data_IF_555416534037
#
_entry.id   IF_555416534037
#
_cell.length_a   1.000
_cell.length_b   1.000
_cell.length_c   1.000
_cell.angle_alpha   90.00
_cell.angle_beta   90.00
_cell.angle_gamma   90.00
#
_symmetry.space_group_name_H-M   'P 1'
#
loop_
_entity.id
_entity.type
_entity.pdbx_description
1 polymer ?
#
# COMPACT_ATOMS: atom_id res chain seq x y z
N UNK A 1 5.03 0.62 27.32
CA UNK A 1 4.20 2.12 26.86
C UNK A 1 3.77 1.65 25.53
N UNK A 2 2.24 2.23 26.01
CA UNK A 2 1.41 2.05 24.51
C UNK A 2 1.87 3.68 23.47
N UNK A 3 2.48 3.67 22.25
CA UNK A 3 3.17 3.89 21.22
C UNK A 3 2.18 5.04 20.24
N UNK A 4 1.92 6.25 20.34
CA UNK A 4 1.18 6.87 19.80
C UNK A 4 1.49 6.23 18.20
N UNK A 5 0.34 5.59 17.60
CA UNK A 5 0.65 4.93 16.40
C UNK A 5 -0.45 5.79 15.63
N UNK A 6 0.19 6.38 14.19
CA UNK A 6 -0.27 6.83 12.91
C UNK A 6 -0.33 6.31 11.87
N UNK A 7 -1.30 6.39 10.78
CA UNK A 7 -1.42 5.00 9.85
C UNK A 7 -0.98 6.57 8.57
N UNK A 8 -0.14 5.85 8.06
CA UNK A 8 0.52 6.62 6.57
C UNK A 8 -0.51 5.98 5.52
N UNK A 9 -0.65 6.13 4.67
CA UNK A 9 -0.62 5.80 3.29
C UNK A 9 0.42 5.82 2.42
N UNK A 10 1.16 4.33 2.36
CA UNK A 10 2.12 3.54 1.62
C UNK A 10 2.53 3.21 0.04
N UNK A 11 0.81 3.30 -0.48
CA UNK A 11 0.57 2.71 -1.73
C UNK A 11 -0.56 3.04 -2.28
N UNK A 12 -0.73 3.20 -3.67
CA UNK A 12 -1.58 2.98 -4.58
C UNK A 12 -2.76 1.57 -4.96
N UNK A 13 -2.20 0.46 -4.24
CA UNK A 13 -2.93 -0.66 -4.92
C UNK A 13 -4.35 -0.49 -3.99
N UNK A 14 -5.17 -1.24 -4.89
CA UNK A 14 -6.61 -1.30 -5.09
C UNK A 14 -6.80 -3.35 -4.89
N UNK A 15 -7.07 -3.60 -3.15
CA UNK A 15 -7.22 -4.92 -3.11
C UNK A 15 -8.50 -5.71 -3.71
N UNK A 16 -8.42 -6.73 -3.79
CA UNK A 16 -9.40 -7.57 -4.75
C UNK A 16 -10.74 -7.59 -4.11
N UNK A 17 -10.95 -7.66 -2.80
CA UNK A 17 -12.38 -7.64 -2.17
C UNK A 17 -13.24 -5.82 -2.19
N UNK A 18 -12.47 -4.96 -2.76
CA UNK A 18 -13.46 -3.62 -3.98
C UNK A 18 -13.46 -3.86 -5.25
N UNK A 19 -13.29 -4.94 -5.51
CA UNK A 19 -13.06 -5.12 -7.09
C UNK A 19 -14.95 -6.26 -7.08
N UNK A 20 -15.52 -5.37 -7.58
CA UNK A 20 -17.19 -5.59 -8.50
C UNK A 20 -16.33 -7.13 -8.80
N UNK A 21 -17.35 -7.97 -8.66
CA UNK A 21 -17.71 -9.41 -8.91
C UNK A 21 -18.48 -9.71 -10.88
N UNK A 22 -17.52 -10.36 -11.11
CA UNK A 22 -18.50 -10.37 -13.06
C UNK A 22 -19.68 -10.62 -13.18
N UNK A 23 -20.68 -11.44 -11.75
CA UNK A 23 -21.76 -11.44 -11.41
C UNK A 23 -22.41 -9.99 -11.14
N UNK A 24 -21.93 -9.40 -10.48
CA UNK A 24 -22.37 -8.06 -9.94
C UNK A 24 -22.11 -6.89 -11.37
N UNK A 25 -20.95 -7.23 -12.13
CA UNK A 25 -21.12 -6.26 -13.36
C UNK A 25 -22.04 -6.80 -14.47
N UNK A 26 -22.17 -8.17 -14.46
CA UNK A 26 -23.45 -8.36 -15.30
C UNK A 26 -24.78 -7.85 -14.91
N UNK A 27 -24.69 -8.06 -13.79
CA UNK A 27 -26.31 -7.80 -12.88
C UNK A 27 -26.74 -5.94 -13.50
N UNK A 28 -25.49 -5.35 -13.09
CA UNK A 28 -25.31 -4.17 -12.91
C UNK A 28 -25.72 -3.35 -14.78
N UNK A 29 -24.91 -4.26 -15.51
CA UNK A 29 -24.99 -4.16 -17.15
C UNK A 29 -26.81 -4.37 -17.84
N UNK A 30 -26.98 -5.10 -17.04
CA UNK A 30 -28.40 -5.88 -17.34
C UNK A 30 -29.70 -4.70 -16.69
N UNK A 31 -29.21 -4.40 -15.67
CA UNK A 31 -30.34 -3.36 -14.93
C UNK A 31 -30.42 -2.04 -15.91
N UNK A 32 -29.25 -1.63 -16.11
CA UNK A 32 -28.57 -0.66 -17.32
C UNK A 32 -29.73 -0.52 -18.72
N UNK A 33 -29.46 -1.54 -18.66
CA UNK A 33 -30.14 -1.81 -20.56
C UNK A 33 -32.04 -1.62 -20.45
N UNK A 34 -32.23 -2.46 -19.09
CA UNK A 34 -33.94 -2.68 -18.83
C UNK A 34 -34.22 -1.34 -18.68
N UNK A 35 -33.18 -0.29 -17.82
CA UNK A 35 -33.42 1.07 -17.70
C UNK A 35 -33.49 1.72 -18.83
N UNK A 36 -32.16 1.62 -19.89
CA UNK A 36 -32.60 2.34 -21.52
C UNK A 36 -33.39 1.84 -21.87
N UNK A 37 -34.35 0.66 -21.82
CA UNK A 37 -35.45 0.06 -22.53
C UNK A 37 -36.61 0.74 -22.28
N UNK A 38 -36.78 1.08 -20.81
CA UNK A 38 -38.34 1.70 -20.03
C UNK A 38 -38.18 3.02 -20.92
N UNK A 39 -36.79 3.55 -20.72
CA UNK A 39 -37.01 5.36 -21.06
C UNK A 39 -37.01 5.93 -22.61
N UNK A 40 -36.72 4.48 -23.61
CA UNK A 40 -36.75 4.67 -24.75
C UNK A 40 -38.56 4.99 -24.83
N UNK A 41 -39.28 4.20 -24.03
CA UNK A 41 -40.57 3.70 -24.43
C UNK A 41 -41.52 5.04 -23.73
N UNK A 42 -41.23 5.41 -22.70
CA UNK A 42 -41.78 6.79 -22.00
C UNK A 42 -41.59 7.74 -22.67
N UNK A 43 -40.65 7.46 -23.35
CA UNK A 43 -40.45 8.66 -24.92
C UNK A 43 -41.01 8.68 -25.68
N UNK A 44 -41.80 7.38 -26.21
CA UNK A 44 -42.79 7.21 -27.25
C UNK A 44 -44.05 6.53 -27.16
N UNK A 45 -44.70 6.57 -25.69
CA UNK A 45 -46.16 6.05 -25.86
C UNK A 45 -47.06 6.93 -24.60
N UNK A 46 -45.92 7.87 -23.53
CA UNK A 46 -46.57 8.16 -22.46
C UNK A 46 -47.38 6.81 -21.15
N UNK A 47 -46.94 7.81 -20.25
CA UNK A 47 -46.84 6.51 -19.05
C UNK A 47 -48.25 6.17 -18.48
N UNK A 48 -48.34 5.11 -19.17
CA UNK A 48 -49.24 3.91 -18.92
C UNK A 48 -48.69 3.25 -17.64
N UNK A 49 -48.98 2.73 -16.37
CA UNK A 49 -48.68 2.23 -15.35
C UNK A 49 -49.02 0.61 -15.39
N UNK A 50 -49.76 0.66 -15.78
CA UNK A 50 -50.68 -1.46 -16.16
C UNK A 50 -49.61 -1.86 -17.49
N UNK A 51 -48.89 -1.23 -18.83
CA UNK A 51 -48.47 -1.58 -19.27
C UNK A 51 -46.77 -2.16 -19.19
N UNK A 52 -46.76 -1.56 -17.70
CA UNK A 52 -45.19 -1.45 -16.80
C UNK A 52 -44.72 -2.68 -16.60
N UNK A 53 -45.86 -3.36 -16.13
CA UNK A 53 -45.19 -4.92 -15.45
C UNK A 53 -45.38 -5.82 -16.38
N UNK A 54 -45.76 -6.22 -17.34
CA UNK A 54 -45.79 -6.49 -18.37
C UNK A 54 -44.70 -6.95 -19.07
N UNK A 55 -44.57 -5.57 -19.09
CA UNK A 55 -43.21 -5.20 -20.25
C UNK A 55 -41.99 -5.24 -19.24
N UNK A 56 -42.06 -5.39 -18.00
CA UNK A 56 -40.81 -5.73 -17.17
C UNK A 56 -40.08 -7.01 -17.11
N UNK A 57 -41.33 -8.02 -17.55
CA UNK A 57 -41.09 -8.99 -18.09
C UNK A 57 -40.69 -9.46 -19.38
N UNK A 58 -40.64 -8.65 -19.99
CA UNK A 58 -40.52 -8.47 -21.72
C UNK A 58 -39.04 -8.09 -22.06
N UNK A 59 -38.51 -6.95 -20.63
CA UNK A 59 -36.98 -6.84 -20.69
C UNK A 59 -36.19 -7.73 -20.42
N UNK A 60 -37.01 -8.48 -19.21
CA UNK A 60 -36.57 -9.23 -18.45
C UNK A 60 -35.88 -10.66 -20.13
N UNK A 61 -36.52 -10.80 -21.23
CA UNK A 61 -36.24 -11.46 -22.18
C UNK A 61 -34.91 -11.25 -23.09
N UNK A 62 -33.61 -11.56 -22.79
CA UNK A 62 -32.31 -11.15 -23.40
C UNK A 62 -31.97 -11.98 -24.49
N UNK A 63 -32.34 -11.69 -25.79
CA UNK A 63 -31.54 -12.57 -26.94
C UNK A 63 -30.38 -13.04 -26.15
N UNK A 64 -30.00 -13.99 -26.78
CA UNK A 64 -28.69 -14.63 -26.57
C UNK A 64 -27.26 -13.75 -27.09
N UNK A 65 -27.79 -13.16 -28.33
CA UNK A 65 -26.35 -12.19 -28.53
C UNK A 65 -26.46 -11.02 -27.66
N UNK A 66 -27.57 -10.41 -26.83
CA UNK A 66 -27.23 -9.47 -26.06
C UNK A 66 -26.91 -10.37 -24.59
N UNK A 67 -27.26 -11.29 -23.99
CA UNK A 67 -26.62 -12.28 -23.26
C UNK A 67 -24.83 -11.96 -23.41
N UNK A 68 -24.61 -12.38 -24.83
CA UNK A 68 -22.51 -12.42 -25.21
C UNK A 68 -22.07 -11.01 -24.85
N UNK A 69 -23.32 -9.94 -25.85
CA UNK A 69 -22.54 -8.98 -25.48
C UNK A 69 -22.18 -8.52 -24.21
N UNK A 70 -23.27 -8.58 -23.34
CA UNK A 70 -22.99 -7.90 -21.39
C UNK A 70 -21.94 -8.90 -20.75
N UNK A 71 -21.95 -10.79 -21.03
CA UNK A 71 -20.86 -11.38 -20.53
C UNK A 71 -19.67 -10.72 -20.62
N UNK A 72 -19.21 -10.03 -22.56
CA UNK A 72 -18.11 -9.95 -23.07
C UNK A 72 -17.52 -8.81 -22.28
N UNK A 73 -18.79 -7.65 -22.29
CA UNK A 73 -18.38 -6.04 -21.60
C UNK A 73 -18.11 -6.18 -20.38
N UNK A 74 -18.65 -7.24 -19.32
CA UNK A 74 -18.26 -7.28 -18.32
C UNK A 74 -17.12 -8.01 -17.85
N UNK A 75 -16.67 -9.13 -18.38
CA UNK A 75 -15.48 -9.82 -18.84
C UNK A 75 -14.10 -8.65 -19.18
N UNK A 76 -14.04 -8.13 -19.86
CA UNK A 76 -13.16 -6.96 -20.07
C UNK A 76 -13.49 -5.93 -19.14
N UNK A 77 -14.65 -5.42 -18.24
CA UNK A 77 -14.60 -4.54 -17.71
C UNK A 77 -13.47 -4.91 -16.61
N UNK A 78 -13.98 -6.76 -15.66
CA UNK A 78 -13.42 -7.02 -14.80
C UNK A 78 -11.85 -7.06 -14.85
N UNK A 79 -11.61 -7.39 -16.01
CA UNK A 79 -9.84 -7.44 -16.70
C UNK A 79 -9.02 -6.41 -16.77
N UNK A 80 -9.90 -5.14 -17.15
CA UNK A 80 -8.72 -3.79 -17.26
C UNK A 80 -8.81 -3.39 -15.60
N UNK A 81 -9.76 -3.87 -14.56
CA UNK A 81 -10.00 -3.28 -13.29
C UNK A 81 -8.64 -3.87 -12.47
N UNK A 82 -8.42 -5.35 -12.69
CA UNK A 82 -7.69 -6.25 -12.42
C UNK A 82 -6.26 -5.77 -12.53
N UNK A 83 -6.13 -5.44 -14.02
CA UNK A 83 -5.14 -4.65 -14.34
C UNK A 83 -4.69 -3.39 -14.07
N UNK A 84 -5.51 -2.83 -13.45
CA UNK A 84 -5.46 -1.39 -13.06
C UNK A 84 -5.11 -1.45 -11.29
N UNK A 85 -5.00 -2.67 -10.65
CA UNK A 85 -5.19 -2.70 -9.16
C UNK A 85 -4.13 -2.66 -8.64
N UNK A 86 -2.59 -3.28 -9.30
CA UNK A 86 -1.59 -2.84 -9.12
C UNK A 86 -1.23 -4.56 -8.45
N UNK A 87 -2.33 -5.43 -8.47
CA UNK A 87 -2.05 -6.62 -7.58
C UNK A 87 -2.10 -7.72 -9.13
N UNK A 88 -2.46 -7.40 -10.17
CA UNK A 88 -2.49 -8.47 -11.42
C UNK A 88 -1.24 -9.62 -11.88
N UNK A 89 -0.42 -9.12 -11.59
CA UNK A 89 1.07 -9.17 -11.34
C UNK A 89 1.60 -10.09 -10.60
N UNK A 90 0.76 -10.20 -9.25
CA UNK A 90 1.51 -10.44 -7.72
C UNK A 90 0.56 -11.87 -7.52
N UNK A 91 1.89 -12.78 -6.96
CA UNK A 91 1.06 -14.39 -6.51
C UNK A 91 -0.09 -14.17 -5.01
N UNK A 92 -0.59 -15.01 -5.55
CA UNK A 92 -1.58 -14.88 -4.53
C UNK A 92 -1.11 -14.62 -2.56
N UNK A 93 -0.23 -15.43 -2.92
CA UNK A 93 0.79 -15.30 -1.18
C UNK A 93 1.58 -14.06 -0.83
N UNK A 94 1.60 -13.27 -2.04
CA UNK A 94 2.06 -11.87 -1.99
C UNK A 94 1.07 -11.18 -2.11
N UNK A 95 -0.02 -11.13 -2.42
CA UNK A 95 -1.07 -10.21 -2.30
C UNK A 95 -1.63 -10.44 -0.36
N UNK A 96 -1.75 -11.80 -0.19
CA UNK A 96 -1.58 -11.93 1.40
C UNK A 96 -0.67 -10.81 2.10
N UNK A 97 0.51 -11.18 2.16
CA UNK A 97 1.57 -10.45 2.52
C UNK A 97 1.42 -8.91 2.66
N UNK A 98 0.53 -8.33 1.55
CA UNK A 98 -0.01 -7.02 1.28
C UNK A 98 -1.14 -6.56 2.15
N UNK A 99 -2.15 -7.62 2.29
CA UNK A 99 -3.38 -7.18 3.04
C UNK A 99 -3.09 -6.74 4.27
N UNK A 100 -2.01 -7.41 5.43
CA UNK A 100 -1.93 -6.10 6.64
C UNK A 100 -1.57 -5.06 6.38
N UNK A 101 -1.07 -4.24 5.25
CA UNK A 101 -1.08 -3.04 4.91
C UNK A 101 -1.91 -1.99 3.77
N UNK A 102 -3.25 -2.62 3.90
CA UNK A 102 -4.67 -2.33 3.73
C UNK A 102 -4.73 -0.81 4.26
N UNK A 103 -4.56 -0.87 5.27
CA UNK A 103 -4.95 0.70 5.97
C UNK A 103 -4.09 1.63 5.91
N UNK A 104 -2.88 1.48 5.31
CA UNK A 104 -1.72 1.77 5.24
C UNK A 104 -0.48 1.72 6.13
N UNK A 105 0.40 2.05 6.48
CA UNK A 105 1.81 1.85 7.14
C UNK A 105 1.33 2.22 8.80
N UNK A 106 1.39 1.51 9.66
CA UNK A 106 1.35 1.85 11.11
C UNK A 106 2.36 2.33 11.78
N UNK A 107 2.66 3.81 11.31
CA UNK A 107 4.52 4.12 12.01
C UNK A 107 3.71 5.18 13.33
N UNK A 108 4.74 4.20 13.82
CA UNK A 108 5.40 4.96 15.45
C UNK A 108 5.59 6.88 15.45
N UNK A 109 4.92 6.95 16.03
CA UNK A 109 5.41 8.75 16.50
C UNK A 109 6.54 8.69 17.54
N UNK A 110 7.66 9.28 17.55
CA UNK A 110 8.29 10.46 18.49
C UNK A 110 7.55 11.77 19.49
N UNK A 111 7.24 11.10 20.58
CA UNK A 111 6.70 12.39 21.42
C UNK A 111 6.86 13.58 22.14
N UNK A 112 8.45 12.73 22.17
CA UNK A 112 9.53 13.89 23.08
C UNK A 112 10.81 13.93 22.63
N UNK A 113 11.55 14.70 22.56
CA UNK A 113 12.99 14.55 21.99
C UNK A 113 13.65 14.18 23.30
N UNK A 114 13.22 13.77 24.60
CA UNK A 114 14.23 12.64 25.19
C UNK A 114 14.15 11.84 24.65
N UNK A 115 13.01 11.26 24.18
CA UNK A 115 12.92 9.84 23.63
C UNK A 115 13.81 9.80 22.45
N UNK A 116 13.64 10.73 21.87
CA UNK A 116 14.87 10.70 20.55
C UNK A 116 16.65 10.81 20.68
N UNK A 117 16.68 11.39 22.20
CA UNK A 117 17.88 11.18 22.72
C UNK A 117 18.56 10.01 23.21
N UNK A 118 17.20 8.92 23.52
CA UNK A 118 17.73 7.52 24.27
C UNK A 118 17.44 6.75 23.23
N UNK A 119 16.46 7.08 22.08
CA UNK A 119 17.08 6.10 20.67
C UNK A 119 18.56 6.07 20.30
N UNK A 120 18.96 7.81 20.03
CA UNK A 120 20.50 7.74 19.57
C UNK A 120 21.30 6.93 20.62
N UNK A 121 21.48 7.54 21.73
CA UNK A 121 22.43 6.92 23.15
C UNK A 121 22.17 5.15 22.95
N UNK A 122 21.07 4.48 22.51
CA UNK A 122 20.72 3.18 22.22
C UNK A 122 21.20 2.57 21.20
N UNK A 123 21.41 3.18 19.98
CA UNK A 123 21.39 3.48 18.55
C UNK A 123 23.26 3.41 18.39
N UNK A 124 23.59 3.97 19.13
CA UNK A 124 25.52 4.60 19.61
C UNK A 124 26.14 3.46 19.88
N UNK A 125 25.44 3.13 21.22
CA UNK A 125 26.51 1.81 22.34
C UNK A 125 26.16 0.94 21.09
N UNK A 126 25.08 0.44 20.64
CA UNK A 126 25.08 -0.59 19.69
C UNK A 126 26.30 -0.68 18.29
N UNK A 127 25.86 0.66 17.77
CA UNK A 127 26.82 0.86 16.53
C UNK A 127 27.50 2.09 16.75
N UNK A 128 29.19 2.30 17.35
CA UNK A 128 29.56 3.04 17.59
C UNK A 128 30.26 3.68 16.40
N UNK A 129 30.40 2.64 15.31
CA UNK A 129 30.82 3.01 14.33
C UNK A 129 30.45 3.31 13.11
N UNK A 130 29.04 3.80 13.44
CA UNK A 130 27.87 4.48 12.52
C UNK A 130 27.48 6.00 12.75
N UNK A 131 28.45 6.40 14.33
CA UNK A 131 28.08 7.64 14.59
C UNK A 131 27.46 8.59 13.56
N UNK A 132 28.71 9.12 12.69
CA UNK A 132 28.11 10.04 11.68
C UNK A 132 26.60 9.86 11.44
N UNK A 133 26.24 8.45 10.89
CA UNK A 133 25.17 8.42 10.06
C UNK A 133 23.94 8.04 11.11
N UNK A 134 24.61 7.63 12.40
CA UNK A 134 23.13 7.22 13.27
C UNK A 134 22.94 9.37 13.94
N UNK A 135 23.67 9.95 13.75
CA UNK A 135 23.43 11.48 14.57
C UNK A 135 22.82 12.26 13.36
N UNK A 136 23.13 11.92 11.94
CA UNK A 136 22.02 12.66 11.27
C UNK A 136 20.47 11.99 11.50
N UNK A 137 20.65 10.87 11.83
CA UNK A 137 18.92 10.38 12.14
C UNK A 137 18.41 10.82 13.39
N UNK A 138 19.60 11.18 14.43
CA UNK A 138 18.88 12.19 15.41
C UNK A 138 18.55 12.91 15.46
N UNK A 139 19.26 14.08 14.69
CA UNK A 139 19.04 15.65 14.38
C UNK A 139 17.22 15.57 13.27
N UNK A 140 16.91 14.55 12.32
CA UNK A 140 15.48 14.08 12.03
C UNK A 140 14.70 13.54 13.11
N UNK A 141 14.80 12.56 14.48
CA UNK A 141 14.24 12.18 15.30
C UNK A 141 13.56 13.38 16.09
N UNK A 142 14.69 14.61 16.56
CA UNK A 142 14.44 15.92 17.71
C UNK A 142 13.60 16.62 16.77
N UNK A 143 13.73 16.89 15.40
CA UNK A 143 13.26 17.70 14.39
C UNK A 143 11.68 17.21 14.57
N UNK A 144 11.64 15.82 14.26
CA UNK A 144 10.55 15.41 13.73
C UNK A 144 9.04 15.49 15.30
N UNK A 145 9.98 15.04 16.54
CA UNK A 145 9.49 15.92 17.85
C UNK A 145 9.33 17.04 17.82
N UNK A 146 9.68 17.83 17.56
CA UNK A 146 9.51 19.71 17.25
C UNK A 146 8.22 19.79 17.02
N UNK A 147 8.49 19.56 15.67
CA UNK A 147 7.41 19.42 14.49
C UNK A 147 5.80 19.17 14.81
N UNK A 148 5.79 17.99 15.68
CA UNK A 148 5.01 16.63 16.25
C UNK A 148 4.70 15.97 14.44
N UNK A 149 5.30 15.48 13.93
CA UNK A 149 5.01 14.89 12.82
C UNK A 149 4.47 13.76 13.10
N UNK A 150 3.43 12.79 11.95
CA UNK A 150 3.01 11.82 12.17
C UNK A 150 3.93 10.88 11.85
N UNK A 151 5.58 10.81 11.17
CA UNK A 151 6.39 9.98 11.55
C UNK A 151 7.41 10.47 11.64
N UNK A 152 8.78 9.83 12.10
CA UNK A 152 10.29 10.36 11.89
C UNK A 152 10.61 10.65 10.11
N UNK A 153 11.30 11.98 10.19
CA UNK A 153 11.54 12.48 8.97
C UNK A 153 13.27 12.65 8.91
N UNK A 154 13.86 12.15 8.33
CA UNK A 154 15.09 12.28 8.28
C UNK A 154 15.82 12.06 6.58
N UNK A 155 16.51 13.26 6.57
CA UNK A 155 17.63 13.36 5.15
C UNK A 155 18.00 11.86 4.07
N UNK A 156 17.49 11.64 3.72
CA UNK A 156 18.41 10.25 2.90
C UNK A 156 19.71 9.92 3.33
N UNK A 157 20.48 9.21 3.81
CA UNK A 157 21.75 9.21 3.62
C UNK A 157 22.54 8.14 2.50
N UNK A 158 22.54 9.28 1.36
CA UNK A 158 23.80 8.61 0.51
C UNK A 158 24.89 9.06 1.26
N UNK A 159 25.22 7.82 0.81
CA UNK A 159 27.23 7.35 1.28
C UNK A 159 27.96 8.33 -0.37
N UNK A 160 27.04 9.46 -0.58
CA UNK A 160 28.06 10.56 -1.37
C UNK A 160 28.71 11.16 -0.55
N UNK A 161 30.23 10.93 -0.68
CA UNK A 161 31.21 11.34 0.23
C UNK A 161 31.12 11.53 1.33
N UNK A 162 31.59 10.38 2.13
CA UNK A 162 32.67 10.86 3.23
C UNK A 162 33.56 11.67 2.88
N UNK A 163 33.63 13.15 3.24
CA UNK A 163 34.41 14.07 2.89
C UNK A 163 35.81 13.53 3.94
N UNK A 164 36.57 12.66 3.39
CA UNK A 164 37.51 12.56 4.11
C UNK A 164 38.45 14.15 4.11
N UNK A 165 37.90 14.64 5.24
CA UNK A 165 39.16 15.71 5.88
C UNK A 165 40.40 14.87 5.65
N UNK A 166 41.49 15.39 5.09
CA UNK A 166 42.53 14.99 5.44
C UNK A 166 43.23 15.41 6.12
N UNK A 167 43.35 14.82 7.25
CA UNK A 167 43.89 14.30 8.49
C UNK A 167 44.45 13.10 8.71
N UNK A 168 45.44 13.22 8.58
CA UNK A 168 46.56 11.96 8.76
C UNK A 168 46.31 10.38 8.34
N UNK A 169 46.83 10.41 6.99
CA UNK A 169 47.13 8.78 6.97
C UNK A 169 48.22 7.94 7.54
N UNK A 170 47.96 7.42 8.67
CA UNK A 170 48.82 6.15 9.28
C UNK A 170 47.66 5.71 10.45
N UNK A 171 47.50 4.13 9.65
CA UNK A 171 47.03 3.03 10.29
C UNK A 171 45.33 2.99 9.38
N UNK A 172 45.38 2.64 8.79
CA UNK A 172 43.91 1.91 8.55
C UNK A 172 44.66 0.47 7.24
N UNK A 173 44.60 -0.94 8.27
CA UNK A 173 44.89 -2.15 7.37
C UNK A 173 43.34 -2.63 7.07
N UNK A 174 43.60 -2.96 5.14
CA UNK A 174 42.88 -2.81 4.41
C UNK A 174 42.31 -4.57 4.32
N UNK A 175 42.66 -5.38 5.48
CA UNK A 175 42.64 -7.27 5.20
C UNK A 175 41.30 -7.18 6.61
N UNK A 176 40.88 -6.60 7.59
CA UNK A 176 39.92 -6.83 8.53
C UNK A 176 38.56 -7.32 8.07
N UNK A 177 38.22 -7.91 7.04
CA UNK A 177 37.45 -8.01 5.79
C UNK A 177 37.11 -9.81 6.02
N UNK A 178 38.11 -10.47 6.56
CA UNK A 178 38.16 -11.69 6.40
C UNK A 178 38.03 -12.94 7.37
N UNK A 179 37.85 -11.77 9.05
CA UNK A 179 37.44 -12.61 10.18
C UNK A 179 36.57 -12.56 10.27
N UNK A 180 35.43 -13.42 9.81
CA UNK A 180 34.05 -13.79 10.45
C UNK A 180 34.28 -14.26 12.13
N UNK A 181 33.07 -14.00 12.73
CA UNK A 181 33.17 -14.17 14.12
C UNK A 181 32.73 -15.82 13.96
N UNK A 182 33.44 -16.56 14.66
CA UNK A 182 33.36 -17.89 14.79
C UNK A 182 32.07 -17.91 16.28
N UNK A 183 31.06 -18.49 16.15
CA UNK A 183 30.25 -18.78 17.53
C UNK A 183 30.63 -19.76 18.35
N UNK A 184 31.15 -19.23 19.27
CA UNK A 184 31.63 -19.91 20.50
C UNK A 184 30.36 -20.14 21.07
N UNK A 185 29.63 -21.79 21.24
CA UNK A 185 28.76 -22.00 22.08
C UNK A 185 29.31 -21.74 23.37
N UNK A 186 28.73 -21.65 24.80
CA UNK A 186 28.97 -21.78 26.28
C UNK A 186 27.89 -22.56 26.42
N UNK A 187 28.04 -23.76 26.73
CA UNK A 187 27.39 -24.67 27.71
C UNK A 187 27.43 -24.05 29.45
N UNK A 188 26.18 -23.94 29.69
CA UNK A 188 25.83 -24.00 31.40
C UNK A 188 26.74 -25.10 31.97
N UNK A 189 27.39 -25.16 32.88
CA UNK A 189 26.60 -25.63 34.16
C UNK A 189 27.63 -25.10 35.32
#
# INVERSE_FOLDING_TARGET
>A
MSRATTTIPFHTLRFEDDLPTLHEVERRLKTFLRGLRRQRQTAQTGDDDDASEKMDQFFDYLNEAERRKIRRRAHRYVQRLDARSGLSHLSEENCAKLTPLRGGLPVTRINTEHEADEIAAALHAEMPWMAPATEAVWHGLRASAREGLPGVRFTPLCQSAFKTDPVSASNFDPLWWLAGPTLRSLQLT
#
